data_IF_704874907094
#
_entry.id   IF_704874907094
#
_cell.length_a   1.000
_cell.length_b   1.000
_cell.length_c   1.000
_cell.angle_alpha   90.00
_cell.angle_beta   90.00
_cell.angle_gamma   90.00
#
_symmetry.space_group_name_H-M   'P 1'
#
loop_
_entity.id
_entity.type
_entity.pdbx_description
1 polymer ?
#
# COMPACT_ATOMS: atom_id res chain seq x y z
N UNK A 1 -31.95 -27.10 24.30
CA UNK A 1 -33.09 -26.47 26.01
C UNK A 1 -32.05 -25.14 25.90
N UNK A 2 -33.01 -24.62 25.61
CA UNK A 2 -32.94 -22.85 25.83
C UNK A 2 -32.67 -22.40 27.53
N UNK A 3 -31.26 -21.98 27.54
CA UNK A 3 -31.29 -20.75 29.03
C UNK A 3 -30.62 -19.41 28.67
N UNK A 4 -31.78 -18.60 28.29
CA UNK A 4 -32.01 -17.25 28.29
C UNK A 4 -31.55 -16.82 29.34
N UNK A 5 -30.77 -15.62 29.58
CA UNK A 5 -30.72 -14.36 30.37
C UNK A 5 -30.50 -13.45 29.20
N UNK A 6 -32.04 -12.99 29.52
CA UNK A 6 -31.42 -11.17 29.14
C UNK A 6 -31.62 -10.38 29.90
N UNK A 7 -29.93 -9.45 30.02
CA UNK A 7 -29.96 -8.43 30.64
C UNK A 7 -30.32 -7.14 29.79
N UNK A 8 -31.36 -6.56 30.36
CA UNK A 8 -31.76 -5.31 29.87
C UNK A 8 -30.88 -4.34 30.23
N UNK A 9 -30.75 -3.31 29.04
CA UNK A 9 -29.76 -1.97 29.03
C UNK A 9 -28.17 -1.92 28.00
N UNK A 10 -27.94 -2.44 27.43
CA UNK A 10 -26.92 -2.12 26.32
C UNK A 10 -27.67 -2.21 24.76
N UNK A 11 -27.79 -0.28 24.91
CA UNK A 11 -27.76 0.17 23.66
C UNK A 11 -26.54 0.21 22.82
N UNK A 12 -26.55 -0.62 21.98
CA UNK A 12 -25.55 -1.08 20.39
C UNK A 12 -25.35 0.62 20.42
N UNK A 13 -23.86 0.95 21.07
CA UNK A 13 -22.95 2.09 20.18
C UNK A 13 -22.91 1.60 18.86
N UNK A 14 -22.84 2.01 17.44
CA UNK A 14 -22.77 2.02 16.31
C UNK A 14 -22.00 3.05 16.22
N UNK A 15 -20.45 2.77 16.49
CA UNK A 15 -18.81 3.97 16.08
C UNK A 15 -19.53 4.16 14.72
N UNK A 16 -19.93 4.52 14.04
CA UNK A 16 -20.09 5.09 12.45
C UNK A 16 -18.56 5.85 12.40
N UNK A 17 -17.91 5.47 11.80
CA UNK A 17 -16.55 6.67 11.59
C UNK A 17 -17.35 7.73 10.72
N UNK A 18 -17.38 8.79 10.60
CA UNK A 18 -18.10 9.72 9.95
C UNK A 18 -17.25 10.30 8.40
N UNK A 19 -17.46 9.43 7.58
CA UNK A 19 -16.96 9.59 6.37
C UNK A 19 -17.22 10.87 5.51
N UNK A 20 -15.91 11.94 6.25
CA UNK A 20 -16.18 13.29 4.83
C UNK A 20 -17.36 12.99 3.51
N UNK A 21 -18.46 13.69 3.57
CA UNK A 21 -18.96 13.79 2.64
C UNK A 21 -18.21 14.43 1.73
N UNK A 22 -17.90 14.02 0.41
CA UNK A 22 -16.91 14.77 -0.69
C UNK A 22 -17.85 15.79 -1.42
N UNK A 23 -17.15 17.04 -1.28
CA UNK A 23 -17.76 18.33 -1.96
C UNK A 23 -18.38 17.96 -3.13
N UNK A 24 -19.79 17.98 -3.68
CA UNK A 24 -20.40 18.30 -4.60
C UNK A 24 -20.13 19.52 -5.34
N UNK A 25 -19.79 18.96 -6.97
CA UNK A 25 -19.46 20.59 -7.29
C UNK A 25 -20.52 21.16 -8.00
N UNK A 26 -20.94 22.35 -7.29
CA UNK A 26 -22.26 22.81 -7.92
C UNK A 26 -21.93 23.44 -8.98
N UNK A 27 -22.26 22.65 -10.30
CA UNK A 27 -22.83 22.96 -11.42
C UNK A 27 -23.91 24.78 -11.53
N UNK A 28 -22.76 25.85 -11.83
CA UNK A 28 -24.17 27.02 -12.02
C UNK A 28 -25.24 26.71 -13.40
N UNK A 29 -26.61 26.46 -12.92
CA UNK A 29 -27.02 26.80 -14.07
C UNK A 29 -27.58 27.98 -14.39
N UNK A 30 -27.52 28.73 -14.94
CA UNK A 30 -28.29 30.23 -15.75
C UNK A 30 -29.45 29.92 -16.19
N UNK A 31 -30.26 31.05 -14.84
CA UNK A 31 -31.89 30.91 -16.04
C UNK A 31 -32.00 32.88 -16.08
N UNK A 32 -33.21 32.96 -16.56
CA UNK A 32 -33.21 33.95 -17.16
C UNK A 32 -33.78 34.92 -16.22
N UNK A 33 -33.95 36.50 -16.69
CA UNK A 33 -35.16 37.68 -16.47
C UNK A 33 -35.99 37.30 -15.83
N UNK A 34 -36.82 38.06 -14.79
CA UNK A 34 -37.96 38.53 -14.81
C UNK A 34 -38.32 39.42 -14.04
N UNK A 35 -38.29 40.63 -14.43
CA UNK A 35 -39.30 41.73 -13.42
C UNK A 35 -39.10 42.26 -11.92
N UNK A 36 -39.05 43.58 -12.38
CA UNK A 36 -39.59 44.64 -10.75
C UNK A 36 -40.77 44.38 -10.29
N UNK A 37 -40.80 44.90 -8.77
CA UNK A 37 -41.77 45.77 -8.41
C UNK A 37 -41.25 46.64 -7.10
N UNK A 38 -40.99 47.45 -7.22
CA UNK A 38 -40.57 48.77 -6.13
C UNK A 38 -41.81 48.26 -4.79
N UNK A 39 -41.49 48.37 -3.74
CA UNK A 39 -42.12 48.78 -2.52
C UNK A 39 -40.95 48.83 -1.13
N UNK A 40 -40.56 49.80 -0.62
CA UNK A 40 -40.59 50.75 0.95
C UNK A 40 -39.67 50.34 1.54
N UNK A 41 -38.65 50.84 1.64
CA UNK A 41 -37.45 51.02 2.82
C UNK A 41 -38.34 51.26 3.72
N UNK A 42 -38.09 50.03 5.34
CA UNK A 42 -38.21 50.09 6.34
C UNK A 42 -36.88 50.11 6.93
N UNK A 43 -36.05 51.27 7.45
CA UNK A 43 -34.74 50.93 8.30
C UNK A 43 -35.05 50.22 9.53
N UNK A 44 -34.00 49.21 9.59
CA UNK A 44 -33.90 48.81 11.26
C UNK A 44 -32.72 47.99 11.05
N UNK A 45 -31.98 48.79 11.76
CA UNK A 45 -30.65 48.62 12.70
C UNK A 45 -29.96 47.38 12.17
N UNK A 46 -28.48 47.29 11.85
CA UNK A 46 -27.43 46.29 12.19
C UNK A 46 -27.78 45.23 12.77
N UNK A 47 -28.32 44.01 12.02
CA UNK A 47 -27.80 42.52 12.73
C UNK A 47 -26.63 41.92 12.26
N UNK A 48 -26.10 42.20 13.06
CA UNK A 48 -24.55 41.10 12.75
C UNK A 48 -24.84 40.28 12.01
N UNK A 49 -24.19 39.87 10.84
CA UNK A 49 -23.75 38.69 10.23
C UNK A 49 -23.01 37.43 11.15
N UNK A 50 -23.77 36.96 12.02
CA UNK A 50 -23.74 36.23 13.06
C UNK A 50 -23.30 35.04 12.52
N UNK A 51 -22.76 34.91 11.84
CA UNK A 51 -22.01 33.18 10.98
C UNK A 51 -22.27 32.49 12.45
N UNK A 52 -23.11 32.02 12.40
CA UNK A 52 -22.99 30.67 13.32
C UNK A 52 -22.46 29.64 12.99
N UNK A 53 -21.22 29.80 13.74
CA UNK A 53 -20.13 28.68 13.53
C UNK A 53 -20.67 27.73 14.69
N UNK A 54 -20.22 26.35 13.61
CA UNK A 54 -20.85 25.56 14.80
C UNK A 54 -20.72 25.22 15.63
N UNK A 55 -22.11 25.21 16.54
CA UNK A 55 -21.69 25.02 17.99
C UNK A 55 -21.19 23.36 18.49
N UNK A 56 -19.71 23.70 18.59
CA UNK A 56 -19.27 22.06 18.06
C UNK A 56 -19.36 21.86 19.61
N UNK A 57 -20.01 20.91 20.20
CA UNK A 57 -20.93 20.74 21.50
C UNK A 57 -19.61 19.28 22.17
N UNK A 58 -18.51 19.60 21.45
CA UNK A 58 -17.44 18.58 22.32
C UNK A 58 -16.20 19.78 21.95
N UNK A 59 -15.14 19.48 22.66
CA UNK A 59 -13.60 19.90 22.09
C UNK A 59 -13.12 18.79 21.43
N UNK A 60 -13.55 17.39 20.93
CA UNK A 60 -13.21 16.75 20.32
C UNK A 60 -13.69 17.62 18.30
N UNK A 61 -15.25 17.52 18.35
CA UNK A 61 -15.69 17.86 17.45
C UNK A 61 -14.64 19.50 17.07
N UNK A 62 -14.26 20.35 18.13
CA UNK A 62 -13.61 21.67 17.64
C UNK A 62 -12.37 21.35 17.02
N UNK A 63 -11.77 20.39 17.69
CA UNK A 63 -10.10 19.93 17.10
C UNK A 63 -10.58 19.16 15.89
N UNK A 64 -11.40 18.36 15.71
CA UNK A 64 -11.74 17.78 14.22
C UNK A 64 -12.05 18.96 13.39
N UNK A 65 -12.73 19.87 13.51
CA UNK A 65 -12.72 21.27 12.85
C UNK A 65 -11.17 21.99 12.64
N UNK A 66 -10.81 22.11 13.33
CA UNK A 66 -9.63 22.92 13.52
C UNK A 66 -8.71 22.41 12.18
N UNK A 67 -8.83 21.01 12.71
CA UNK A 67 -7.65 20.27 11.91
C UNK A 67 -8.22 20.26 10.50
N UNK A 68 -9.39 19.86 10.12
CA UNK A 68 -10.25 20.12 8.83
C UNK A 68 -10.84 21.32 8.07
N UNK A 69 -9.64 22.39 8.08
CA UNK A 69 -9.76 23.60 8.00
C UNK A 69 -8.47 24.32 7.60
N UNK A 70 -7.47 23.52 7.76
CA UNK A 70 -6.02 24.00 6.96
C UNK A 70 -5.82 23.56 5.80
N UNK A 71 -6.78 24.13 5.33
CA UNK A 71 -7.31 23.72 3.60
C UNK A 71 -5.79 24.50 2.59
N UNK A 72 -5.47 25.05 3.30
CA UNK A 72 -3.81 25.91 2.46
C UNK A 72 -2.96 25.39 2.39
N UNK A 73 -2.53 24.27 3.30
CA UNK A 73 -1.61 22.97 2.73
C UNK A 73 -1.32 22.11 2.06
N UNK A 74 -0.50 22.85 0.97
CA UNK A 74 -0.44 22.20 -0.16
C UNK A 74 -0.04 21.06 -0.08
N UNK A 75 1.18 20.53 1.20
CA UNK A 75 1.81 19.62 1.37
C UNK A 75 1.30 18.33 2.09
N UNK A 76 0.04 18.42 3.05
CA UNK A 76 -0.07 17.59 3.50
C UNK A 76 -2.03 17.60 3.13
N UNK A 77 -2.61 17.66 1.75
CA UNK A 77 -3.42 17.45 1.14
C UNK A 77 -3.68 15.75 1.04
N UNK A 78 -5.13 15.38 1.95
CA UNK A 78 -5.20 13.78 1.82
C UNK A 78 -5.07 13.54 0.77
N UNK A 79 -5.16 12.32 0.74
CA UNK A 79 -4.95 10.61 -0.86
C UNK A 79 -6.07 10.16 -0.39
N UNK A 80 -6.11 9.47 -1.17
CA UNK A 80 -6.94 8.09 -1.33
C UNK A 80 -5.88 6.97 -0.57
N UNK A 81 -6.07 5.82 0.26
CA UNK A 81 -5.22 4.89 0.69
C UNK A 81 -5.41 3.90 0.46
N UNK A 82 -5.04 2.71 0.10
CA UNK A 82 -4.51 1.49 0.68
C UNK A 82 -3.89 0.83 1.33
N UNK A 83 -4.56 0.01 2.50
CA UNK A 83 -3.98 -0.28 3.54
C UNK A 83 -3.41 -2.01 3.63
N UNK A 84 -2.86 -2.32 3.53
CA UNK A 84 -2.48 -3.25 3.92
C UNK A 84 -1.59 -3.96 5.27
N UNK A 85 -2.38 -5.19 5.82
CA UNK A 85 -1.71 -5.72 7.23
C UNK A 85 -1.18 -6.80 7.22
N UNK A 86 0.07 -6.42 7.69
CA UNK A 86 1.14 -7.69 7.98
C UNK A 86 1.35 -8.69 9.63
N UNK A 87 0.99 -9.24 9.27
CA UNK A 87 1.69 -10.02 11.03
C UNK A 87 2.68 -10.80 10.65
N UNK A 88 3.89 -10.60 11.99
CA UNK A 88 5.01 -11.43 12.43
C UNK A 88 4.72 -13.13 12.45
N UNK A 89 5.30 -13.41 11.30
CA UNK A 89 5.38 -14.90 11.68
C UNK A 89 6.27 -15.75 11.77
N UNK A 90 6.16 -16.64 12.75
CA UNK A 90 7.13 -17.48 13.74
C UNK A 90 7.53 -19.45 12.97
N UNK A 91 9.03 -19.23 12.59
CA UNK A 91 8.75 -20.42 12.65
C UNK A 91 10.02 -20.93 13.22
N UNK A 92 9.89 -22.36 13.84
CA UNK A 92 10.64 -22.83 14.81
C UNK A 92 11.77 -22.31 15.94
N UNK A 93 10.15 -21.55 16.35
CA UNK A 93 10.99 -20.42 17.67
C UNK A 93 11.57 -19.02 16.70
N UNK A 94 11.73 -19.09 15.99
CA UNK A 94 12.81 -18.08 15.60
C UNK A 94 11.63 -16.71 14.46
N UNK A 95 11.57 -15.72 14.92
CA UNK A 95 11.61 -14.82 13.70
C UNK A 95 11.61 -15.05 12.46
N UNK A 96 10.47 -15.31 11.23
CA UNK A 96 10.97 -15.71 9.99
C UNK A 96 10.56 -14.39 8.91
N UNK A 97 9.72 -14.16 8.66
CA UNK A 97 9.25 -13.19 7.75
C UNK A 97 7.70 -12.13 7.98
N UNK A 98 7.47 -11.34 7.64
CA UNK A 98 6.03 -10.70 7.43
C UNK A 98 5.41 -11.42 6.91
N UNK A 99 4.18 -11.78 6.52
CA UNK A 99 3.19 -12.23 5.90
C UNK A 99 1.88 -11.46 5.46
N UNK A 100 1.09 -11.09 4.15
CA UNK A 100 0.27 -10.09 4.55
C UNK A 100 -0.93 -11.14 5.00
N UNK A 101 -2.12 -10.42 5.48
CA UNK A 101 -2.89 -11.57 6.39
C UNK A 101 -4.22 -10.55 5.85
N UNK A 102 -4.35 -8.89 5.31
CA UNK A 102 -5.39 -8.44 5.06
C UNK A 102 -5.43 -7.29 4.23
N UNK A 103 -6.35 -7.38 3.39
CA UNK A 103 -5.66 -5.25 3.04
C UNK A 103 -6.88 -4.77 2.97
N UNK A 104 -7.48 -3.81 2.55
CA UNK A 104 -8.43 -2.47 2.64
C UNK A 104 -8.26 -1.66 1.25
N UNK A 105 -9.51 -1.47 0.41
CA UNK A 105 -9.59 -0.39 -0.44
C UNK A 105 -10.89 -0.25 -0.57
N UNK A 106 -11.20 0.52 0.36
CA UNK A 106 -12.59 0.85 0.92
C UNK A 106 -13.37 -0.17 1.56
N UNK A 107 -13.31 -1.83 1.12
CA UNK A 107 -13.79 -3.07 1.50
C UNK A 107 -12.78 -3.79 2.12
N UNK A 108 -13.08 -4.35 2.72
CA UNK A 108 -11.78 -5.64 3.66
C UNK A 108 -11.44 -6.69 2.49
N UNK A 109 -10.24 -7.30 2.29
CA UNK A 109 -9.86 -8.37 1.86
C UNK A 109 -9.38 -9.06 2.64
N UNK A 110 -9.24 -10.56 3.37
CA UNK A 110 -8.44 -11.32 3.81
C UNK A 110 -8.26 -12.49 3.21
N UNK A 111 -6.45 -12.98 3.93
CA UNK A 111 -6.30 -14.27 3.21
C UNK A 111 -6.59 -15.35 4.03
N UNK A 112 -7.27 -16.07 3.29
CA UNK A 112 -8.18 -17.13 3.66
C UNK A 112 -7.04 -18.76 2.79
N UNK A 113 -7.77 -19.75 3.48
CA UNK A 113 -7.38 -21.10 2.92
C UNK A 113 -5.97 -21.61 3.05
N UNK A 114 -5.19 -21.17 4.58
CA UNK A 114 -3.57 -21.84 4.46
C UNK A 114 -2.63 -20.56 3.75
N UNK A 115 -3.60 -19.29 3.22
CA UNK A 115 -2.75 -18.16 2.31
C UNK A 115 -3.03 -18.35 0.75
N UNK A 116 -3.91 -19.44 0.17
CA UNK A 116 -3.99 -19.61 -0.95
C UNK A 116 -4.76 -18.78 -1.93
N UNK A 117 -6.02 -17.61 -1.09
CA UNK A 117 -7.19 -17.54 -1.52
C UNK A 117 -7.36 -16.19 -0.95
N UNK A 118 -7.43 -15.06 -1.41
CA UNK A 118 -7.98 -13.54 -1.09
C UNK A 118 -9.62 -13.70 -0.70
N UNK A 119 -10.28 -13.78 0.44
CA UNK A 119 -11.87 -13.54 0.57
C UNK A 119 -12.54 -12.65 -0.54
N UNK A 120 -13.89 -12.50 -0.30
CA UNK A 120 -14.54 -11.81 -1.10
C UNK A 120 -14.69 -10.19 -0.25
N UNK A 121 -15.02 -9.33 -1.09
CA UNK A 121 -14.53 -7.98 -0.16
C UNK A 121 -15.44 -7.63 0.24
N UNK A 122 -15.71 -7.12 1.51
CA UNK A 122 -16.85 -6.78 2.67
C UNK A 122 -16.63 -5.72 3.25
N UNK A 123 -17.96 -5.75 4.20
CA UNK A 123 -17.36 -4.26 4.76
C UNK A 123 -16.81 -4.36 6.18
N UNK A 124 -15.68 -3.88 6.74
CA UNK A 124 -14.97 -4.58 7.93
C UNK A 124 -16.23 -4.14 9.36
N UNK A 125 -15.79 -4.70 10.22
CA UNK A 125 -16.81 -4.77 11.57
C UNK A 125 -15.55 -4.91 12.64
N UNK A 126 -15.20 -4.02 13.23
CA UNK A 126 -14.73 -3.68 14.59
C UNK A 126 -15.05 -3.99 16.33
N UNK A 127 -14.35 -4.68 16.66
CA UNK A 127 -14.90 -4.93 17.89
C UNK A 127 -14.57 -3.65 18.74
N UNK A 128 -15.28 -3.16 19.57
CA UNK A 128 -15.46 -2.43 20.67
C UNK A 128 -14.10 -2.28 21.49
N UNK A 129 -13.59 -3.37 21.95
CA UNK A 129 -12.37 -3.56 22.47
C UNK A 129 -11.00 -3.26 21.71
N UNK A 130 -10.95 -4.00 20.24
CA UNK A 130 -9.60 -3.16 20.00
C UNK A 130 -9.53 -1.84 19.38
N UNK A 131 -10.80 -0.80 19.38
CA UNK A 131 -11.09 0.82 19.27
C UNK A 131 -10.58 1.10 20.55
N UNK A 132 -10.62 0.61 21.49
CA UNK A 132 -10.46 0.87 23.14
C UNK A 132 -8.39 0.74 23.29
N UNK A 133 -8.19 -0.47 22.67
CA UNK A 133 -6.95 -0.55 22.58
C UNK A 133 -5.84 0.48 22.07
N UNK A 134 -6.29 0.33 20.20
CA UNK A 134 -6.22 1.64 19.75
C UNK A 134 -6.09 3.05 20.11
N UNK A 135 -6.75 3.62 20.60
CA UNK A 135 -7.04 4.76 21.65
C UNK A 135 -5.65 4.81 22.18
N UNK A 136 -5.53 3.51 23.62
CA UNK A 136 -4.59 3.51 24.14
C UNK A 136 -3.10 3.76 23.32
N UNK A 137 -2.94 2.92 22.12
CA UNK A 137 -1.97 3.07 21.58
C UNK A 137 -1.46 3.56 21.14
N UNK A 138 -2.48 4.49 20.44
CA UNK A 138 -2.16 6.26 20.22
C UNK A 138 -2.01 6.87 20.99
N UNK A 139 -2.37 7.03 22.19
CA UNK A 139 -2.06 7.84 23.78
C UNK A 139 -0.93 7.48 24.04
N UNK A 140 -0.47 6.29 24.30
CA UNK A 140 1.06 6.28 24.97
C UNK A 140 1.87 5.76 24.27
N UNK A 141 1.62 5.22 23.06
CA UNK A 141 3.06 4.87 21.84
C UNK A 141 4.01 6.47 20.89
N UNK A 142 5.02 5.54 20.72
CA UNK A 142 5.87 6.78 20.04
C UNK A 142 4.72 6.65 18.59
N UNK A 143 4.68 8.18 18.53
CA UNK A 143 4.40 8.79 17.35
C UNK A 143 5.13 10.26 16.57
N UNK A 144 5.45 9.99 15.46
CA UNK A 144 6.48 10.73 14.77
C UNK A 144 5.33 10.82 13.55
N UNK A 145 5.76 12.18 13.75
CA UNK A 145 4.97 13.20 12.16
C UNK A 145 5.64 13.92 11.33
N UNK A 146 5.35 13.36 10.22
CA UNK A 146 5.97 14.45 8.90
C UNK A 146 8.16 13.74 8.88
N UNK A 147 7.73 12.47 9.05
CA UNK A 147 9.38 11.79 9.70
C UNK A 147 10.02 11.65 8.14
N UNK A 148 10.76 12.23 7.58
CA UNK A 148 11.98 12.09 6.54
C UNK A 148 12.90 11.15 6.87
N UNK A 149 11.78 10.05 5.93
CA UNK A 149 13.08 8.65 5.66
C UNK A 149 12.60 8.65 4.29
N UNK A 150 13.78 7.71 3.77
CA UNK A 150 13.51 7.36 2.80
C UNK A 150 13.58 5.79 2.15
N UNK A 151 14.34 4.92 2.88
CA UNK A 151 13.93 3.47 3.36
C UNK A 151 13.50 3.02 4.70
N UNK A 152 12.53 1.90 4.57
CA UNK A 152 12.69 1.45 6.08
C UNK A 152 13.68 1.03 6.90
N UNK A 153 14.60 0.75 6.24
CA UNK A 153 16.07 0.91 7.65
C UNK A 153 15.75 1.98 8.13
N UNK A 154 16.02 2.94 7.74
CA UNK A 154 16.33 4.98 7.96
C UNK A 154 14.50 5.20 8.85
N UNK A 155 13.63 4.40 8.71
CA UNK A 155 12.81 4.42 9.71
C UNK A 155 12.80 3.70 10.79
N UNK A 156 13.08 2.15 10.79
CA UNK A 156 13.25 1.71 12.00
C UNK A 156 14.34 1.83 12.49
N UNK A 157 15.45 2.62 12.16
CA UNK A 157 16.75 3.37 12.80
C UNK A 157 16.13 4.35 13.76
N UNK A 158 15.03 5.16 13.18
CA UNK A 158 14.71 6.95 13.90
C UNK A 158 13.66 6.05 14.76
N UNK A 159 12.50 5.43 14.46
CA UNK A 159 11.34 4.85 15.72
C UNK A 159 11.90 4.65 16.84
N UNK A 160 13.24 3.81 16.49
CA UNK A 160 14.07 2.67 17.76
C UNK A 160 14.74 3.66 18.59
N UNK A 161 15.18 4.16 17.82
CA UNK A 161 16.22 5.90 18.58
C UNK A 161 15.27 6.31 19.50
N UNK A 162 14.03 6.75 18.91
CA UNK A 162 13.05 7.35 19.59
C UNK A 162 12.67 6.55 20.88
N UNK A 163 12.44 5.58 21.04
CA UNK A 163 11.72 4.61 22.01
C UNK A 163 12.90 4.29 22.85
N UNK A 164 14.35 3.92 22.50
CA UNK A 164 15.17 4.08 23.57
C UNK A 164 15.55 5.36 24.35
N UNK A 165 15.08 6.42 23.35
CA UNK A 165 15.49 7.49 24.41
C UNK A 165 14.41 8.09 25.06
N UNK A 166 13.08 7.80 25.31
CA UNK A 166 11.56 7.70 25.70
C UNK A 166 12.07 6.45 26.98
N UNK A 167 12.52 5.79 26.70
CA UNK A 167 12.94 4.73 27.79
C UNK A 167 11.76 3.54 27.68
N UNK A 168 10.87 4.10 26.61
CA UNK A 168 10.26 2.51 25.94
C UNK A 168 10.86 1.75 25.69
N UNK A 169 11.62 1.42 25.24
CA UNK A 169 12.63 0.04 24.48
C UNK A 169 14.08 -0.05 25.28
N UNK A 170 14.20 -1.23 26.06
CA UNK A 170 15.86 -1.48 25.97
C UNK A 170 16.85 -1.19 25.09
N UNK A 171 18.11 -0.86 25.51
CA UNK A 171 19.03 -0.30 24.78
C UNK A 171 19.42 -2.08 23.52
N UNK A 172 19.65 -2.73 25.19
CA UNK A 172 20.05 -4.42 24.93
C UNK A 172 18.97 -4.75 23.96
N UNK A 173 17.24 -4.20 23.55
CA UNK A 173 16.60 -5.11 22.97
C UNK A 173 16.78 -4.20 21.49
N UNK A 174 17.09 -3.31 21.40
CA UNK A 174 17.37 -2.32 19.76
C UNK A 174 17.87 -3.13 19.01
N UNK A 175 18.51 -4.19 18.51
CA UNK A 175 19.20 -4.58 17.29
C UNK A 175 18.57 -6.03 17.24
N UNK A 176 17.98 -6.49 18.50
CA UNK A 176 16.45 -7.63 17.82
C UNK A 176 15.43 -7.12 17.48
N UNK A 177 14.93 -6.08 17.52
CA UNK A 177 13.69 -5.11 17.35
C UNK A 177 14.11 -4.84 15.60
N UNK A 178 15.21 -4.02 15.65
CA UNK A 178 15.61 -4.03 14.31
C UNK A 178 15.40 -4.78 13.50
N UNK A 179 16.18 -5.94 13.80
CA UNK A 179 15.55 -7.01 13.25
C UNK A 179 14.80 -7.74 12.49
N UNK A 180 13.42 -7.51 13.38
CA UNK A 180 12.37 -8.19 13.34
C UNK A 180 11.59 -7.46 12.39
N UNK A 181 11.73 -6.10 12.60
CA UNK A 181 11.40 -4.45 11.69
C UNK A 181 11.43 -4.89 10.06
N UNK A 182 12.93 -5.23 10.12
CA UNK A 182 13.67 -5.41 8.66
C UNK A 182 13.30 -7.30 8.00
N UNK A 183 12.50 -8.00 8.89
CA UNK A 183 12.43 -8.86 7.82
C UNK A 183 11.37 -9.05 6.74
N UNK A 184 12.10 -9.59 6.06
CA UNK A 184 11.24 -9.73 3.98
C UNK A 184 9.63 -9.43 4.31
N UNK A 185 8.93 -9.33 3.30
CA UNK A 185 7.44 -9.03 3.42
C UNK A 185 7.16 -10.11 2.70
N UNK A 186 6.27 -11.20 2.60
CA UNK A 186 5.31 -12.13 1.93
C UNK A 186 4.29 -11.71 1.84
N UNK A 187 3.89 -11.71 0.10
CA UNK A 187 2.88 -11.30 -0.59
C UNK A 187 2.03 -11.85 -0.82
N UNK A 188 0.71 -12.44 -1.00
CA UNK A 188 0.32 -13.08 -1.30
C UNK A 188 0.05 -13.39 -3.10
N UNK A 189 0.92 -12.61 -3.56
CA UNK A 189 0.48 -12.93 -5.14
C UNK A 189 2.35 -13.62 -5.42
N UNK A 190 3.03 -13.80 -4.59
CA UNK A 190 4.12 -14.37 -4.64
C UNK A 190 4.41 -15.58 -4.47
N UNK A 191 2.64 -16.10 -3.71
CA UNK A 191 2.77 -17.63 -3.59
C UNK A 191 1.53 -18.39 -4.83
N UNK A 192 0.97 -17.47 -5.21
CA UNK A 192 0.58 -17.84 -7.10
C UNK A 192 1.85 -18.08 -7.68
N UNK A 193 2.81 -17.50 -8.40
CA UNK A 193 3.82 -17.30 -8.77
C UNK A 193 4.61 -18.61 -8.54
N UNK A 194 4.74 -18.86 -7.33
CA UNK A 194 5.75 -19.55 -7.06
C UNK A 194 5.36 -21.21 -7.48
N UNK A 195 3.91 -21.49 -7.63
CA UNK A 195 2.74 -22.37 -7.60
C UNK A 195 2.88 -22.94 -9.06
N UNK A 196 3.43 -21.62 -9.73
CA UNK A 196 3.41 -21.62 -11.44
C UNK A 196 5.07 -21.77 -11.42
N UNK A 197 5.33 -23.84 -11.82
CA UNK A 197 7.30 -24.26 -12.15
C UNK A 197 6.95 -23.28 -13.20
N UNK A 198 8.51 -22.74 -13.55
CA UNK A 198 8.90 -21.84 -14.03
C UNK A 198 8.48 -22.98 -15.37
N UNK A 199 7.94 -22.46 -16.70
CA UNK A 199 7.96 -23.21 -17.91
C UNK A 199 8.89 -23.48 -18.71
N UNK A 200 9.74 -24.25 -18.20
CA UNK A 200 11.03 -25.17 -18.76
C UNK A 200 10.55 -25.54 -20.07
N UNK A 201 10.86 -24.88 -21.23
CA UNK A 201 10.52 -25.39 -23.00
C UNK A 201 10.92 -26.83 -22.47
N UNK A 202 9.99 -28.08 -22.60
CA UNK A 202 10.30 -28.94 -22.71
C UNK A 202 10.89 -29.26 -24.28
N UNK A 203 11.83 -29.99 -23.99
CA UNK A 203 13.09 -30.43 -25.26
C UNK A 203 12.75 -31.86 -26.09
N UNK A 204 11.36 -31.40 -26.57
CA UNK A 204 10.56 -32.28 -27.37
C UNK A 204 10.19 -32.22 -28.74
N UNK A 205 11.17 -31.24 -29.12
CA UNK A 205 11.06 -31.26 -30.79
C UNK A 205 12.78 -31.34 -31.26
N UNK A 206 13.27 -32.21 -30.95
CA UNK A 206 14.41 -33.14 -31.50
C UNK A 206 13.78 -34.15 -31.94
N UNK A 207 13.75 -34.57 -33.52
CA UNK A 207 13.50 -35.55 -34.02
C UNK A 207 12.35 -36.57 -34.49
N UNK A 208 11.72 -35.81 -35.83
CA UNK A 208 11.45 -36.25 -36.90
C UNK A 208 11.87 -36.07 -38.31
N UNK A 209 12.67 -36.46 -38.92
CA UNK A 209 13.13 -36.42 -40.82
C UNK A 209 12.24 -37.81 -41.29
N UNK A 210 11.68 -37.84 -42.49
CA UNK A 210 11.47 -38.67 -43.25
C UNK A 210 10.00 -38.59 -43.12
N UNK A 211 9.30 -38.68 -44.13
CA UNK A 211 9.07 -39.11 -45.53
C UNK A 211 8.51 -38.38 -46.57
N UNK A 212 9.01 -37.96 -47.47
CA UNK A 212 7.69 -37.24 -48.79
C UNK A 212 6.70 -38.61 -49.08
N UNK A 213 5.61 -38.72 -50.38
CA UNK A 213 5.73 -38.42 -51.43
C UNK A 213 4.58 -37.56 -51.93
N UNK A 214 4.95 -37.04 -53.23
CA UNK A 214 3.53 -36.85 -54.49
C UNK A 214 3.84 -35.17 -54.63
N UNK A 215 4.28 -35.00 -56.08
CA UNK A 215 3.81 -34.48 -56.69
C UNK A 215 3.59 -32.92 -57.17
N UNK A 216 3.72 -32.34 -58.35
CA UNK A 216 3.38 -31.13 -58.91
C UNK A 216 3.81 -29.97 -58.70
N UNK A 217 5.09 -29.39 -58.78
CA UNK A 217 5.01 -28.30 -59.59
C UNK A 217 6.05 -27.71 -60.63
N UNK A 218 6.34 -27.26 -61.80
CA UNK A 218 6.41 -27.40 -62.88
C UNK A 218 7.17 -25.62 -63.26
N UNK A 219 8.16 -25.93 -63.86
CA UNK A 219 8.95 -25.47 -64.42
C UNK A 219 9.74 -23.97 -64.01
N UNK A 220 11.24 -23.82 -64.39
CA UNK A 220 12.01 -22.53 -64.54
C UNK A 220 13.17 -22.59 -63.65
N UNK A 221 14.57 -22.43 -64.32
CA UNK A 221 15.26 -21.71 -65.15
C UNK A 221 15.91 -20.84 -63.71
N UNK A 222 17.16 -20.58 -63.78
CA UNK A 222 18.33 -21.31 -64.24
C UNK A 222 19.70 -20.87 -62.94
N UNK A 223 20.64 -21.79 -63.04
CA UNK A 223 22.07 -22.02 -62.69
C UNK A 223 22.37 -21.32 -61.87
N UNK A 224 23.57 -22.26 -60.77
CA UNK A 224 24.71 -21.93 -60.30
C UNK A 224 25.62 -22.56 -61.01
N UNK A 225 27.15 -22.28 -60.44
CA UNK A 225 27.92 -21.41 -59.60
C UNK A 225 29.61 -21.78 -60.32
N UNK A 226 30.12 -20.63 -59.97
CA UNK A 226 31.73 -20.75 -60.63
C UNK A 226 32.67 -19.56 -59.71
N UNK A 227 33.32 -19.80 -58.93
CA UNK A 227 34.69 -20.29 -58.40
C UNK A 227 35.74 -18.81 -58.49
N UNK A 228 35.91 -18.85 -57.44
CA UNK A 228 37.85 -18.50 -57.36
C UNK A 228 38.13 -17.87 -56.02
N UNK A 229 38.93 -18.02 -55.61
CA UNK A 229 39.87 -17.80 -54.26
C UNK A 229 41.05 -17.01 -54.08
N UNK A 230 40.84 -16.02 -52.82
CA UNK A 230 42.38 -14.93 -52.46
C UNK A 230 42.05 -14.06 -52.16
N UNK A 231 42.86 -13.08 -51.22
CA UNK A 231 43.70 -13.31 -50.49
C UNK A 231 44.05 -12.43 -49.69
N UNK A 232 44.75 -12.62 -48.35
CA UNK A 232 45.58 -11.07 -47.07
C UNK A 232 44.32 -10.29 -46.07
N UNK A 233 44.97 -10.44 -45.49
CA UNK A 233 44.64 -9.54 -43.88
C UNK A 233 43.83 -8.61 -43.80
N UNK A 234 43.71 -8.68 -42.68
CA UNK A 234 44.06 -8.08 -41.57
C UNK A 234 43.63 -8.08 -40.05
N UNK A 235 43.77 -8.60 -38.97
CA UNK A 235 44.04 -8.23 -37.31
C UNK A 235 42.73 -9.25 -36.83
N UNK A 236 43.23 -9.94 -36.09
CA UNK A 236 42.30 -9.92 -34.49
C UNK A 236 43.69 -9.11 -33.41
N UNK A 237 43.23 -8.27 -32.32
CA UNK A 237 42.82 -9.41 -31.18
C UNK A 237 42.52 -8.57 -30.12
N UNK A 238 41.97 -9.31 -29.23
CA UNK A 238 41.57 -9.43 -27.87
C UNK A 238 41.54 -7.97 -27.33
N UNK A 239 40.51 -7.49 -26.60
CA UNK A 239 40.53 -7.09 -25.45
C UNK A 239 39.97 -8.08 -23.94
N UNK A 240 40.74 -7.90 -23.02
CA UNK A 240 40.17 -8.09 -21.87
C UNK A 240 40.25 -7.02 -21.04
N UNK A 241 39.53 -6.98 -20.03
CA UNK A 241 39.79 -5.65 -18.86
C UNK A 241 38.73 -4.73 -18.68
N UNK A 242 37.89 -4.36 -17.78
CA UNK A 242 38.06 -3.57 -16.52
C UNK A 242 36.87 -2.70 -16.80
N UNK A 243 36.02 -2.45 -15.54
CA UNK A 243 35.31 -1.18 -14.66
C UNK A 243 33.96 -1.01 -15.00
N UNK A 244 33.12 -1.14 -14.28
CA UNK A 244 32.18 -0.52 -14.36
C UNK A 244 30.98 -1.03 -13.37
N UNK A 245 31.57 -1.19 -11.78
CA UNK A 245 30.82 -1.41 -10.77
C UNK A 245 29.66 0.13 -10.62
N UNK A 246 28.49 0.46 -10.89
CA UNK A 246 27.73 1.39 -9.89
C UNK A 246 26.04 1.20 -10.28
N UNK A 247 25.65 1.00 -8.84
CA UNK A 247 24.30 1.24 -9.07
C UNK A 247 23.39 0.67 -9.04
N UNK A 248 23.09 -0.30 -7.53
CA UNK A 248 22.13 -0.06 -6.54
C UNK A 248 20.99 0.40 -7.19
N UNK A 249 19.60 0.50 -7.80
CA UNK A 249 18.40 1.04 -7.91
C UNK A 249 17.77 -0.41 -8.04
N UNK A 250 17.15 -0.53 -7.29
CA UNK A 250 15.85 -1.82 -7.01
C UNK A 250 15.15 -1.16 -7.87
N UNK A 251 15.25 -2.34 -9.54
CA UNK A 251 13.70 -2.30 -10.35
C UNK A 251 12.79 -3.12 -9.64
N UNK A 252 11.57 -2.37 -9.59
CA UNK A 252 10.47 -3.09 -9.03
C UNK A 252 10.21 -4.16 -9.98
N UNK A 253 10.04 -5.42 -9.88
CA UNK A 253 9.93 -6.38 -10.45
C UNK A 253 7.78 -6.33 -10.53
N UNK A 254 7.57 -5.48 -11.54
CA UNK A 254 6.11 -5.94 -11.97
C UNK A 254 5.03 -6.92 -12.47
N UNK A 255 6.31 -8.00 -12.61
CA UNK A 255 5.90 -8.84 -12.83
C UNK A 255 5.29 -10.35 -12.10
N UNK A 256 5.61 -9.91 -10.47
CA UNK A 256 4.87 -10.03 -9.50
C UNK A 256 3.40 -9.62 -9.00
N UNK A 257 2.87 -8.12 -9.15
CA UNK A 257 1.65 -7.39 -9.27
C UNK A 257 0.62 -7.75 -10.38
N UNK A 258 -0.37 -8.30 -9.16
CA UNK A 258 -1.97 -8.34 -9.29
C UNK A 258 -2.06 -7.06 -10.10
N UNK A 259 -2.74 -7.09 -11.37
CA UNK A 259 -2.73 -6.64 -12.43
C UNK A 259 -4.37 -5.59 -12.66
N UNK A 260 -4.81 -6.91 -11.96
CA UNK A 260 -6.41 -6.46 -12.23
C UNK A 260 -7.09 -5.75 -10.71
N UNK A 261 -6.52 -6.18 -9.30
CA UNK A 261 -6.25 -4.99 -8.51
C UNK A 261 -5.91 -4.08 -8.46
N UNK A 262 -4.71 -3.82 -9.31
CA UNK A 262 -4.20 -2.49 -9.40
C UNK A 262 -5.08 -1.39 -10.10
N UNK A 263 -5.69 -1.75 -11.28
CA UNK A 263 -6.66 -1.06 -12.00
C UNK A 263 -7.49 -0.61 -11.32
N UNK A 264 -8.02 -0.88 -9.34
CA UNK A 264 -8.68 -0.41 -8.74
C UNK A 264 -8.54 0.59 -7.83
N UNK A 265 -6.94 0.84 -7.71
CA UNK A 265 -6.62 2.24 -6.88
C UNK A 265 -6.61 2.91 -7.60
N UNK A 266 -7.08 4.29 -6.53
CA UNK A 266 -7.24 5.49 -7.62
C UNK A 266 -5.88 6.23 -7.98
N UNK A 267 -5.88 7.12 -8.95
CA UNK A 267 -4.17 7.61 -9.39
C UNK A 267 -3.75 8.97 -8.07
N UNK A 268 -3.06 8.65 -7.96
CA UNK A 268 -1.93 9.56 -6.68
C UNK A 268 -3.22 9.05 -5.48
N UNK A 269 -3.20 7.61 -5.19
CA UNK A 269 -3.71 6.93 -3.96
C UNK A 269 -2.16 6.79 -3.20
N UNK A 270 -2.33 6.61 -1.73
CA UNK A 270 -0.71 6.69 -0.90
C UNK A 270 -1.27 4.81 -0.03
N UNK A 271 -0.01 4.53 0.38
CA UNK A 271 -0.28 3.64 1.16
C UNK A 271 -0.55 3.65 2.69
N UNK A 272 -0.76 2.77 3.24
CA UNK A 272 -0.59 2.68 4.87
C UNK A 272 -0.39 1.25 5.18
N UNK A 273 0.99 1.10 5.58
CA UNK A 273 1.32 -0.46 6.30
C UNK A 273 0.91 -0.71 7.51
N UNK A 274 0.37 -1.22 8.08
CA UNK A 274 -0.18 -2.11 9.33
C UNK A 274 0.89 -3.41 9.92
N UNK A 275 1.72 -3.42 10.42
CA UNK A 275 2.79 -3.97 10.68
C UNK A 275 2.10 -4.24 12.30
N UNK A 276 2.12 -5.66 12.94
CA UNK A 276 1.54 -6.38 13.89
C UNK A 276 2.32 -7.79 14.20
N UNK A 277 2.71 -7.91 15.31
CA UNK A 277 3.84 -8.72 15.91
C UNK A 277 3.76 -9.10 17.12
N UNK A 278 3.59 -10.60 17.63
CA UNK A 278 4.09 -10.69 18.86
C UNK A 278 5.56 -11.06 18.81
N UNK A 279 6.94 -10.95 19.87
CA UNK A 279 7.98 -11.59 19.70
C UNK A 279 8.20 -11.89 21.35
N UNK A 280 8.84 -12.82 21.58
CA UNK A 280 9.49 -13.34 23.03
C UNK A 280 10.14 -12.40 23.57
N UNK A 281 11.04 -11.48 23.28
CA UNK A 281 11.82 -10.98 24.21
C UNK A 281 11.36 -9.84 24.48
N UNK A 282 10.02 -9.12 24.16
CA UNK A 282 9.64 -8.17 24.41
C UNK A 282 8.48 -8.32 26.01
N UNK A 283 9.00 -7.70 27.31
CA UNK A 283 8.44 -7.88 28.23
C UNK A 283 7.03 -6.96 28.20
N UNK A 284 6.93 -6.07 27.06
CA UNK A 284 5.55 -4.73 27.35
C UNK A 284 5.96 -4.44 25.57
N UNK A 285 4.23 -3.81 25.50
CA UNK A 285 4.10 -3.72 23.59
C UNK A 285 5.33 -2.60 23.36
N UNK A 286 5.43 -2.74 22.56
CA UNK A 286 6.17 -0.83 21.58
C UNK A 286 4.77 -1.02 20.19
N UNK A 287 5.20 0.30 20.17
CA UNK A 287 3.79 0.76 19.36
C UNK A 287 3.90 2.27 18.92
N UNK A 288 4.15 2.17 17.31
CA UNK A 288 5.10 3.14 16.74
C UNK A 288 3.35 3.65 15.50
N UNK A 289 3.28 5.30 15.36
CA UNK A 289 2.58 5.86 14.40
C UNK A 289 3.78 6.54 13.52
N UNK A 290 3.57 6.68 12.33
CA UNK A 290 4.49 6.90 11.63
C UNK A 290 3.76 7.71 10.48
N UNK A 291 4.23 9.06 9.95
CA UNK A 291 4.05 9.83 8.56
C UNK A 291 5.04 10.02 8.15
N UNK A 292 5.24 9.76 6.94
CA UNK A 292 6.06 10.34 6.21
C UNK A 292 6.23 11.39 5.68
N UNK A 293 7.09 12.50 5.45
CA UNK A 293 7.41 13.32 4.60
C UNK A 293 8.60 13.42 3.78
N UNK A 294 8.50 13.19 2.55
CA UNK A 294 7.43 12.91 1.43
C UNK A 294 6.77 11.76 1.65
N UNK A 295 5.90 11.46 0.69
CA UNK A 295 5.46 9.95 0.89
C UNK A 295 6.83 9.26 0.14
N UNK A 296 7.16 7.71 0.22
CA UNK A 296 7.78 6.93 -0.25
C UNK A 296 7.59 5.68 -0.63
N UNK A 297 8.31 5.03 -2.15
CA UNK A 297 7.83 4.16 -2.36
C UNK A 297 9.08 2.75 -1.97
N UNK A 298 8.80 2.26 -0.80
CA UNK A 298 9.40 1.24 0.16
C UNK A 298 9.42 0.16 -0.63
N UNK A 299 10.32 -0.17 -1.14
CA UNK A 299 10.42 -1.49 -1.89
C UNK A 299 10.37 -2.58 -1.34
N UNK A 300 9.53 -3.57 -1.90
CA UNK A 300 9.00 -4.60 -1.13
C UNK A 300 8.15 -4.41 0.17
N UNK A 301 7.86 -3.47 0.60
CA UNK A 301 7.20 -3.53 2.31
C UNK A 301 5.56 -3.35 1.53
N UNK A 302 5.25 -3.10 0.89
CA UNK A 302 3.64 -3.16 0.25
C UNK A 302 3.62 -4.17 -1.21
N UNK A 303 2.52 -5.37 -1.23
CA UNK A 303 2.30 -5.77 -2.45
C UNK A 303 2.02 -5.25 -3.41
N UNK A 304 1.55 -3.86 -3.61
CA UNK A 304 1.36 -2.99 -4.98
C UNK A 304 2.56 -1.86 -4.65
N UNK A 305 3.09 -1.61 -5.77
CA UNK A 305 3.40 -0.29 -6.01
C UNK A 305 3.53 0.84 -5.74
N UNK A 306 2.79 1.54 -4.47
CA UNK A 306 1.81 2.53 -4.25
C UNK A 306 3.07 2.49 -2.81
N UNK A 307 3.26 4.75 -2.88
CA UNK A 307 4.10 5.07 -1.85
C UNK A 307 3.65 4.98 -0.67
N UNK A 308 4.41 4.47 0.42
CA UNK A 308 3.77 4.63 2.06
C UNK A 308 3.82 6.33 2.14
N UNK A 309 2.65 6.31 2.73
CA UNK A 309 2.87 7.60 3.96
C UNK A 309 2.52 7.38 5.20
#
# INVERSE_FOLDING_TARGET
MSLSTLFPGHRAVYVGVHVPLGRETKRRHHRHRGHRHHRKRRDRSDREDGRESPSYDTPSQRVQFILGTEDDDEEHMPHDLFTELDELFFRDGHVYEWRETARWLKFEEDVEDGGERWSKPYVATLSLHSLFELRSCILNGTVMLDMRANTIEEIADMVIDSMVASAQLEEGLRQKVREAMLKRHHHQNEKKLSNRIPLVRSFADIGKKQSDPHLLERNGLLASPQSAPGNLENSKPSESRISGGSRENSTVDFSKVDMNFMKKIPPGAEASNVLVGEVEFLERPIIAFIRLSPAVLLTGLTEVPVPTR
#
